data_IF_871162308148
#
_entry.id   IF_871162308148
#
_cell.length_a   1.000
_cell.length_b   1.000
_cell.length_c   1.000
_cell.angle_alpha   90.00
_cell.angle_beta   90.00
_cell.angle_gamma   90.00
#
_symmetry.space_group_name_H-M   'P 1'
#
loop_
_entity.id
_entity.type
_entity.pdbx_description
1 polymer ?
#
# COMPACT_ATOMS: atom_id res chain seq x y z
N UNK A 1 17.70 5.13 -7.47
CA UNK A 1 16.41 5.67 -8.11
C UNK A 1 16.37 6.83 -7.39
N UNK A 2 15.42 8.09 -7.66
CA UNK A 2 14.82 8.65 -6.79
C UNK A 2 13.66 8.68 -6.02
N UNK A 3 14.08 8.64 -5.04
CA UNK A 3 12.43 8.45 -4.19
C UNK A 3 11.62 8.60 -4.69
N UNK A 4 11.12 9.70 -5.68
CA UNK A 4 9.95 10.03 -6.24
C UNK A 4 9.48 9.20 -7.28
N UNK A 5 10.40 8.91 -8.28
CA UNK A 5 10.31 7.46 -9.05
C UNK A 5 10.03 6.15 -7.96
N UNK A 6 10.38 6.04 -7.31
CA UNK A 6 10.31 4.58 -6.54
C UNK A 6 8.63 4.60 -6.25
N UNK A 7 8.22 5.82 -5.76
CA UNK A 7 6.97 6.27 -5.24
C UNK A 7 5.74 5.60 -6.22
N UNK A 8 5.85 6.23 -7.24
CA UNK A 8 5.49 6.83 -8.89
C UNK A 8 5.20 5.18 -8.85
N UNK A 9 6.12 3.93 -8.89
CA UNK A 9 6.01 2.39 -9.47
C UNK A 9 5.60 1.95 -8.45
N UNK A 10 5.72 2.01 -7.09
CA UNK A 10 5.02 1.55 -5.55
C UNK A 10 3.14 1.79 -6.28
N UNK A 11 2.79 2.83 -6.22
CA UNK A 11 1.86 3.24 -6.29
C UNK A 11 0.87 2.93 -7.83
N UNK A 12 1.71 2.52 -8.80
CA UNK A 12 1.16 1.80 -9.83
C UNK A 12 0.95 0.44 -9.48
N UNK A 13 1.58 -0.27 -8.30
CA UNK A 13 1.86 -1.51 -8.57
C UNK A 13 0.71 -2.03 -7.14
N UNK A 14 0.28 -1.12 -6.37
CA UNK A 14 -0.58 -0.72 -5.74
C UNK A 14 -2.11 -1.17 -6.51
N UNK A 15 -3.33 -1.91 -5.58
CA UNK A 15 -4.41 -1.16 -6.33
C UNK A 15 -5.48 -0.08 -5.88
N UNK A 16 -4.69 1.04 -5.11
CA UNK A 16 -5.02 1.87 -4.30
C UNK A 16 -4.01 3.13 -5.44
N UNK A 17 -4.41 3.67 -6.30
CA UNK A 17 -3.20 4.53 -7.06
C UNK A 17 -3.14 6.07 -6.79
N UNK A 18 -2.32 6.86 -7.29
CA UNK A 18 -1.88 8.07 -7.06
C UNK A 18 -1.95 8.31 -5.62
N UNK A 19 -1.58 7.21 -4.62
CA UNK A 19 -1.45 7.38 -3.48
C UNK A 19 -0.12 6.32 -2.95
N UNK A 20 0.62 7.02 -1.98
CA UNK A 20 1.34 6.14 -1.24
C UNK A 20 1.03 5.60 0.35
N UNK A 21 1.48 4.83 0.86
CA UNK A 21 0.81 4.69 2.31
C UNK A 21 2.00 5.16 2.97
N UNK A 22 1.49 6.21 4.02
CA UNK A 22 2.45 7.25 4.87
C UNK A 22 2.63 6.66 5.74
N UNK A 23 3.11 6.86 7.05
CA UNK A 23 3.22 6.95 8.61
C UNK A 23 1.72 7.02 9.19
N UNK A 24 1.47 8.07 8.47
CA UNK A 24 -0.08 8.71 9.08
C UNK A 24 -0.92 7.91 9.14
N UNK A 25 -1.20 7.29 7.80
CA UNK A 25 -2.16 6.04 7.75
C UNK A 25 -2.24 5.13 8.47
N UNK A 26 -1.00 4.20 8.87
CA UNK A 26 -0.57 3.40 10.01
C UNK A 26 -1.73 3.76 10.89
N UNK A 27 -0.51 4.96 11.51
CA UNK A 27 -0.87 5.81 12.64
C UNK A 27 -2.81 5.88 12.98
N UNK A 28 -3.48 6.24 11.97
CA UNK A 28 -5.07 6.45 11.75
C UNK A 28 -5.66 5.07 11.98
N UNK A 29 -5.19 3.95 11.28
CA UNK A 29 -5.60 2.60 11.43
C UNK A 29 -5.34 1.91 12.78
N UNK A 30 -4.28 2.33 13.41
CA UNK A 30 -3.79 2.09 14.71
C UNK A 30 -4.84 2.88 15.75
N UNK A 31 -5.50 4.42 15.63
CA UNK A 31 -5.70 5.29 16.17
C UNK A 31 -7.37 4.09 16.33
N UNK A 32 -8.23 4.02 14.87
CA UNK A 32 -9.15 3.17 14.23
C UNK A 32 -9.37 1.85 15.40
N UNK A 33 -8.05 1.18 15.46
CA UNK A 33 -8.03 -0.22 15.85
C UNK A 33 -7.99 -0.08 17.66
N UNK A 34 -7.74 1.32 18.20
CA UNK A 34 -7.75 1.52 19.53
C UNK A 34 -9.51 1.81 20.14
N UNK A 35 -10.69 2.25 18.80
CA UNK A 35 -11.28 3.10 19.66
C UNK A 35 -13.15 2.63 19.75
N UNK A 36 -13.81 2.99 20.07
CA UNK A 36 -14.84 2.31 20.42
C UNK A 36 -15.49 1.37 19.33
N UNK A 37 -15.60 1.99 17.72
CA UNK A 37 -15.63 1.91 16.66
C UNK A 37 -15.76 0.57 16.38
N UNK A 38 -14.61 -0.05 17.16
CA UNK A 38 -14.27 -1.78 16.57
C UNK A 38 -14.08 -2.90 17.70
N UNK A 39 -14.85 -2.37 18.45
CA UNK A 39 -15.07 -3.52 20.28
C UNK A 39 -15.64 -4.44 19.83
N UNK A 40 -15.72 -5.29 18.71
CA UNK A 40 -15.84 -6.61 18.38
C UNK A 40 -15.15 -7.15 17.28
N UNK A 41 -13.98 -6.57 16.91
CA UNK A 41 -13.18 -6.59 15.57
C UNK A 41 -11.98 -6.99 16.69
N UNK A 42 -11.43 -8.75 16.77
CA UNK A 42 -10.28 -9.23 17.35
C UNK A 42 -10.06 -9.83 16.69
N UNK A 43 -7.95 -10.70 17.02
CA UNK A 43 -7.78 -11.37 16.12
C UNK A 43 -7.56 -11.19 14.91
N UNK A 44 -8.00 -10.20 14.39
CA UNK A 44 -7.65 -10.10 12.72
C UNK A 44 -6.38 -9.01 12.20
N UNK A 45 -5.79 -9.46 11.22
CA UNK A 45 -4.14 -8.88 10.52
C UNK A 45 -5.15 -7.66 9.76
N UNK A 46 -4.92 -6.37 9.68
CA UNK A 46 -5.13 -5.39 9.14
C UNK A 46 -4.07 -4.87 8.76
N UNK A 47 -3.94 -5.74 7.35
CA UNK A 47 -3.15 -4.82 6.33
C UNK A 47 -3.20 -3.56 5.60
N UNK A 48 -2.15 -2.58 5.84
CA UNK A 48 -2.67 -1.21 5.26
C UNK A 48 -1.48 -0.99 4.15
N UNK A 49 -2.00 -1.63 2.78
CA UNK A 49 -0.61 -1.72 1.74
C UNK A 49 -1.75 -1.21 0.50
N UNK A 50 -2.83 -0.50 0.54
CA UNK A 50 -3.59 -0.24 -0.73
C UNK A 50 -3.71 -1.33 -1.49
N UNK A 51 -3.48 -2.52 -0.95
CA UNK A 51 -4.58 -3.85 -1.86
C UNK A 51 -3.66 -4.40 -3.03
N UNK A 52 -1.92 -3.88 -2.53
CA UNK A 52 -0.70 -4.46 -3.24
C UNK A 52 -0.84 -6.21 -3.08
N UNK A 53 -1.10 -6.43 -1.40
CA UNK A 53 -0.89 -7.74 -1.64
C UNK A 53 -2.08 -8.90 -2.19
N UNK A 54 -3.40 -8.22 -2.81
CA UNK A 54 -4.61 -8.85 -3.14
C UNK A 54 -4.56 -9.20 -4.85
N UNK A 55 -3.27 -9.13 -5.49
CA UNK A 55 -2.78 -8.74 -6.28
C UNK A 55 -1.77 -9.79 -6.51
N UNK A 56 -1.46 -10.83 -7.75
CA UNK A 56 -0.24 -11.45 -8.06
C UNK A 56 0.60 -10.33 -8.94
N UNK A 57 2.07 -10.57 -8.57
CA UNK A 57 2.78 -9.42 -8.87
C UNK A 57 3.25 -8.45 -10.18
N UNK A 58 2.30 -7.56 -10.16
CA UNK A 58 2.00 -6.42 -10.96
C UNK A 58 3.51 -5.60 -10.60
N UNK A 59 4.38 -5.84 -9.96
CA UNK A 59 5.94 -5.02 -9.57
C UNK A 59 6.75 -4.94 -10.79
N UNK A 60 7.06 -6.69 -10.75
CA UNK A 60 8.06 -7.10 -12.01
C UNK A 60 7.21 -6.39 -13.54
N UNK A 61 5.81 -6.33 -13.77
CA UNK A 61 5.81 -5.86 -14.46
C UNK A 61 5.49 -3.99 -15.12
N UNK A 62 5.27 -3.88 -14.30
CA UNK A 62 5.21 -2.26 -13.99
C UNK A 62 6.64 -1.74 -13.94
N UNK A 63 7.89 -2.56 -13.33
CA UNK A 63 9.24 -2.23 -13.38
C UNK A 63 9.65 -1.73 -14.80
N UNK A 64 9.56 -3.11 -15.60
CA UNK A 64 9.50 -3.17 -17.26
C UNK A 64 8.48 -2.05 -18.09
N UNK A 65 7.62 -1.59 -17.45
CA UNK A 65 7.21 -0.71 -18.26
C UNK A 65 7.43 0.90 -18.02
N UNK A 66 8.19 0.89 -16.73
CA UNK A 66 8.89 2.27 -16.47
C UNK A 66 9.79 2.54 -16.88
N UNK A 67 10.66 1.29 -16.74
CA UNK A 67 12.23 1.57 -17.18
C UNK A 67 13.25 0.45 -17.97
N UNK A 68 11.88 -0.03 -19.01
CA UNK A 68 12.31 -0.80 -19.85
C UNK A 68 13.00 -2.08 -20.18
N UNK A 69 13.30 -3.27 -20.67
CA UNK A 69 13.72 -3.93 -20.39
C UNK A 69 15.25 -3.67 -19.93
N UNK A 70 15.62 -3.98 -18.54
CA UNK A 70 16.67 -3.94 -18.01
C UNK A 70 17.44 -5.09 -18.42
#
# INVERSE_FOLDING_TARGET
>A
MEKDAVEEVVSETANLKETVVTAEDVAEAAVFLRSDENKYVSGMNVVIDGGYSVTNPVLGRNIRKFFGDL
#
